data_IF_365006178561
#
_entry.id   IF_365006178561
#
_cell.length_a   1.000
_cell.length_b   1.000
_cell.length_c   1.000
_cell.angle_alpha   90.00
_cell.angle_beta   90.00
_cell.angle_gamma   90.00
#
_symmetry.space_group_name_H-M   'P 1'
#
loop_
_entity.id
_entity.type
_entity.pdbx_description
1 polymer ?
#
# COMPACT_ATOMS: atom_id res chain seq x y z
N UNK A 1 -17.25 -11.83 3.02
CA UNK A 1 -17.55 -10.40 2.34
C UNK A 1 -16.34 -10.18 1.35
N UNK A 2 -17.08 -10.17 0.06
CA UNK A 2 -16.29 -9.91 -1.02
C UNK A 2 -15.77 -8.82 -1.66
N UNK A 3 -14.90 -8.44 -2.21
CA UNK A 3 -14.59 -6.89 -2.80
C UNK A 3 -15.96 -6.22 -3.47
N UNK A 4 -17.04 -6.60 -4.25
CA UNK A 4 -17.32 -5.93 -4.29
C UNK A 4 -18.87 -5.82 -3.37
N UNK A 5 -19.00 -6.50 -2.23
CA UNK A 5 -19.64 -5.95 -1.40
C UNK A 5 -19.38 -4.87 -0.41
N UNK A 6 -17.98 -5.10 -0.30
CA UNK A 6 -17.38 -4.04 0.21
C UNK A 6 -17.23 -2.51 0.03
N UNK A 7 -17.20 -2.89 -1.52
CA UNK A 7 -17.17 -1.52 -2.27
C UNK A 7 -18.58 -1.24 -1.93
N UNK A 8 -19.29 -1.94 -2.35
CA UNK A 8 -20.90 -1.05 -2.17
C UNK A 8 -21.21 -0.54 -0.37
N UNK A 9 -20.77 -1.42 0.09
CA UNK A 9 -20.96 -0.87 2.24
C UNK A 9 -20.20 0.37 2.02
N UNK A 10 -19.19 0.38 1.53
CA UNK A 10 -18.24 1.60 1.74
C UNK A 10 -18.55 2.84 0.92
N UNK A 11 -19.05 2.65 -0.41
CA UNK A 11 -18.91 3.94 -1.09
C UNK A 11 -19.80 5.54 -0.59
N UNK A 12 -21.32 4.83 -0.09
CA UNK A 12 -21.48 6.00 0.91
C UNK A 12 -20.68 7.25 1.42
N UNK A 13 -20.10 6.70 2.13
CA UNK A 13 -19.35 7.09 3.12
C UNK A 13 -17.82 7.56 2.47
N UNK A 14 -17.60 7.05 1.69
CA UNK A 14 -15.92 6.70 1.77
C UNK A 14 -15.68 7.66 -0.59
N UNK A 15 -16.45 8.25 -1.03
CA UNK A 15 -16.58 8.38 -2.45
C UNK A 15 -16.07 9.83 -2.36
N UNK A 16 -16.07 10.49 -1.01
CA UNK A 16 -15.34 11.86 -1.39
C UNK A 16 -13.73 11.63 -1.42
N UNK A 17 -13.15 10.47 -0.88
CA UNK A 17 -11.45 10.03 -0.78
C UNK A 17 -11.01 9.68 -1.79
N UNK A 18 -11.99 8.82 -3.04
CA UNK A 18 -11.16 8.77 -4.07
C UNK A 18 -10.27 9.36 -4.88
N UNK A 19 -10.47 10.59 -4.98
CA UNK A 19 -9.67 11.66 -5.96
C UNK A 19 -8.57 11.72 -5.44
N UNK A 20 -8.18 11.53 -3.61
CA UNK A 20 -6.75 12.11 -3.41
C UNK A 20 -6.09 10.58 -3.31
N UNK A 21 -6.52 9.38 -3.15
CA UNK A 21 -5.57 8.41 -3.26
C UNK A 21 -6.20 7.54 -4.51
N UNK A 22 -6.94 7.70 -5.63
CA UNK A 22 -6.99 6.85 -6.88
C UNK A 22 -5.91 6.46 -7.32
N UNK A 23 -5.05 8.46 -7.85
CA UNK A 23 -3.95 8.33 -8.44
C UNK A 23 -2.93 8.16 -7.54
N UNK A 24 -1.38 7.85 -7.86
CA UNK A 24 -0.59 7.84 -6.74
C UNK A 24 0.35 9.06 -7.04
N UNK A 25 0.14 9.86 -7.74
CA UNK A 25 0.75 11.48 -8.35
C UNK A 25 -0.03 12.45 -7.06
N UNK A 26 -1.53 12.06 -6.93
CA UNK A 26 -2.16 12.77 -5.78
C UNK A 26 -1.98 12.55 -5.12
N UNK A 27 -1.77 10.85 -4.46
CA UNK A 27 -1.34 10.87 -3.26
C UNK A 27 -0.54 11.56 -2.72
N UNK A 28 1.18 11.44 -3.87
CA UNK A 28 2.32 11.56 -3.23
C UNK A 28 2.57 13.28 -2.62
N UNK A 29 1.26 14.00 -3.52
CA UNK A 29 0.91 15.36 -3.54
C UNK A 29 0.50 15.82 -2.29
N UNK A 30 -0.33 15.20 -1.90
CA UNK A 30 -1.33 15.50 -0.19
C UNK A 30 -0.87 14.78 0.80
N UNK A 31 0.35 13.78 1.02
CA UNK A 31 0.61 12.83 1.86
C UNK A 31 2.33 12.75 1.78
N UNK A 32 2.91 14.22 1.82
CA UNK A 32 4.47 14.34 1.99
C UNK A 32 5.04 14.40 2.83
N UNK A 33 4.54 14.47 4.18
CA UNK A 33 4.98 14.23 5.25
C UNK A 33 5.13 13.13 5.99
N UNK A 34 4.46 12.05 5.17
CA UNK A 34 4.79 10.39 5.62
C UNK A 34 5.55 9.46 4.34
N UNK A 35 6.14 10.93 3.61
CA UNK A 35 6.76 10.06 2.07
C UNK A 35 7.98 10.45 2.32
N UNK A 36 8.98 9.94 2.55
CA UNK A 36 10.52 10.46 2.17
C UNK A 36 11.09 10.49 1.16
N UNK A 37 10.69 9.37 0.04
CA UNK A 37 11.65 8.67 -0.84
C UNK A 37 11.28 9.45 -1.89
N UNK A 38 12.64 9.96 -2.85
CA UNK A 38 13.06 11.09 -3.85
C UNK A 38 11.41 10.31 -5.19
N UNK A 39 10.70 11.36 -5.76
CA UNK A 39 9.60 10.50 -6.44
C UNK A 39 9.80 11.65 -7.42
N UNK A 40 9.45 11.32 -8.71
CA UNK A 40 9.48 12.05 -10.19
C UNK A 40 7.90 11.94 -10.96
N UNK A 41 6.64 12.63 -11.21
CA UNK A 41 6.02 12.59 -12.47
C UNK A 41 6.24 12.96 -14.08
N UNK A 42 6.73 11.44 -14.71
CA UNK A 42 7.26 11.59 -15.74
C UNK A 42 6.87 12.60 -16.64
N UNK A 43 5.57 12.83 -16.90
CA UNK A 43 4.54 13.52 -17.71
C UNK A 43 4.79 14.98 -17.52
N UNK A 44 5.10 15.43 -16.08
CA UNK A 44 5.23 17.18 -15.57
C UNK A 44 6.74 17.29 -15.59
N UNK A 45 7.93 16.39 -16.03
CA UNK A 45 9.24 16.47 -16.15
C UNK A 45 10.08 16.79 -17.46
N UNK A 46 10.94 16.77 -17.13
CA UNK A 46 12.13 16.67 -18.98
C UNK A 46 12.84 15.44 -18.49
N UNK A 47 13.80 15.33 -19.67
CA UNK A 47 14.68 14.34 -19.83
C UNK A 47 15.94 14.63 -18.92
N UNK A 48 16.37 15.91 -19.18
CA UNK A 48 17.53 15.92 -17.88
C UNK A 48 17.05 16.15 -16.70
N UNK A 49 15.67 16.68 -16.11
CA UNK A 49 15.88 15.96 -14.75
C UNK A 49 15.64 14.56 -14.70
N UNK A 50 15.19 13.37 -15.61
CA UNK A 50 15.06 12.08 -15.08
C UNK A 50 16.09 11.26 -15.05
N UNK A 51 17.07 12.27 -16.26
CA UNK A 51 18.57 11.58 -16.22
C UNK A 51 19.06 11.87 -14.31
N UNK A 52 19.24 13.42 -14.28
CA UNK A 52 19.45 13.45 -13.05
C UNK A 52 19.03 12.85 -11.88
N UNK A 53 17.62 12.33 -11.91
CA UNK A 53 17.44 11.46 -10.74
C UNK A 53 17.72 9.86 -10.84
N UNK A 54 17.81 9.38 -12.21
CA UNK A 54 18.05 7.86 -12.46
C UNK A 54 19.53 8.30 -11.55
N UNK A 55 20.53 9.00 -11.54
CA UNK A 55 21.85 9.06 -11.62
C UNK A 55 21.90 9.06 -10.20
N UNK A 56 20.99 10.21 -9.24
CA UNK A 56 21.03 10.07 -7.93
C UNK A 56 20.23 9.11 -6.89
N UNK A 57 19.61 7.91 -7.60
CA UNK A 57 19.43 7.28 -6.95
C UNK A 57 19.49 6.03 -7.37
N UNK A 58 19.93 5.47 -8.17
CA UNK A 58 21.02 4.41 -8.90
C UNK A 58 19.91 3.23 -9.29
N UNK A 59 19.11 3.14 -8.72
CA UNK A 59 17.75 1.93 -8.76
C UNK A 59 16.25 2.91 -8.61
N UNK A 60 15.57 2.65 -9.97
CA UNK A 60 14.03 3.49 -9.96
C UNK A 60 12.79 2.62 -9.92
N UNK A 61 11.56 2.58 -8.97
CA UNK A 61 10.59 1.93 -9.38
C UNK A 61 9.80 2.72 -10.05
N UNK A 62 9.47 2.21 -11.58
CA UNK A 62 8.36 3.03 -12.53
C UNK A 62 7.03 2.47 -12.03
N UNK A 63 6.25 3.29 -11.65
CA UNK A 63 4.68 2.48 -11.77
C UNK A 63 3.80 3.53 -12.50
N UNK A 64 2.96 3.01 -12.88
CA UNK A 64 2.04 3.84 -14.19
C UNK A 64 0.81 4.16 -12.98
N UNK A 65 0.59 5.88 -13.35
CA UNK A 65 0.07 6.56 -12.18
C UNK A 65 -1.66 5.73 -11.82
N UNK A 66 -2.03 5.25 -12.73
CA UNK A 66 -3.39 4.43 -12.15
C UNK A 66 -3.42 3.09 -12.37
N UNK A 67 -2.60 2.46 -11.89
CA UNK A 67 -2.34 1.04 -11.66
C UNK A 67 -2.43 0.39 -10.30
N UNK A 68 -2.87 -0.71 -10.06
CA UNK A 68 -3.27 -1.51 -9.05
C UNK A 68 -2.42 -2.94 -9.28
N UNK A 69 -2.37 -3.69 -8.18
CA UNK A 69 -1.45 -5.04 -8.04
C UNK A 69 -0.23 -5.16 -8.29
N UNK A 70 0.30 -4.03 -8.63
CA UNK A 70 1.69 -4.05 -9.04
C UNK A 70 1.83 -3.83 -10.98
N UNK A 71 0.72 -4.05 -11.52
CA UNK A 71 0.55 -4.11 -13.15
C UNK A 71 1.29 -2.96 -13.52
N UNK A 72 2.05 -3.48 -14.48
CA UNK A 72 3.30 -2.29 -15.08
C UNK A 72 4.32 -1.48 -14.52
N UNK A 73 4.59 -2.27 -13.37
CA UNK A 73 5.52 -2.20 -12.34
C UNK A 73 6.82 -2.21 -13.42
N UNK A 74 7.81 -1.35 -13.37
CA UNK A 74 9.27 -1.96 -13.94
C UNK A 74 10.69 -1.20 -12.80
N UNK A 75 11.30 -2.32 -12.61
CA UNK A 75 12.79 -1.58 -11.94
C UNK A 75 13.36 -1.30 -13.13
N UNK A 76 13.92 0.10 -12.87
CA UNK A 76 15.30 0.66 -13.87
C UNK A 76 16.64 0.60 -13.28
N UNK A 77 17.40 0.31 -13.41
CA UNK A 77 19.07 0.70 -12.84
C UNK A 77 19.62 1.76 -13.68
N UNK A 78 20.49 2.67 -13.15
CA UNK A 78 21.25 3.12 -13.61
C UNK A 78 22.11 2.70 -14.95
N UNK A 79 22.93 1.75 -14.75
CA UNK A 79 23.64 0.46 -15.64
C UNK A 79 22.31 0.44 -17.04
N UNK A 80 21.08 0.05 -16.59
CA UNK A 80 20.05 -0.27 -17.75
C UNK A 80 20.01 0.88 -18.28
N UNK A 81 19.84 2.08 -17.58
CA UNK A 81 19.30 3.60 -18.20
C UNK A 81 20.81 3.76 -18.76
N UNK A 82 21.84 3.80 -18.89
CA UNK A 82 23.07 4.26 -19.02
C UNK A 82 23.49 3.39 -21.26
N UNK A 83 23.13 2.00 -20.80
CA UNK A 83 23.01 1.40 -21.83
C UNK A 83 21.86 1.51 -22.79
N UNK A 84 20.55 2.15 -22.71
CA UNK A 84 19.83 2.85 -23.11
C UNK A 84 20.25 3.15 -24.37
N UNK A 85 20.09 2.50 -25.68
CA UNK A 85 19.94 2.69 -26.81
C UNK A 85 19.57 4.30 -27.77
N UNK A 86 18.32 4.69 -26.84
CA UNK A 86 17.92 5.95 -27.20
C UNK A 86 17.18 6.45 -25.87
N UNK A 87 17.92 6.83 -25.11
CA UNK A 87 16.99 7.20 -23.63
C UNK A 87 15.91 8.49 -24.08
N UNK A 88 15.79 9.34 -25.59
CA UNK A 88 14.95 9.84 -25.06
C UNK A 88 13.54 9.24 -25.88
N UNK A 89 13.12 8.19 -26.68
CA UNK A 89 12.30 7.53 -26.67
C UNK A 89 12.15 6.89 -25.80
N UNK A 90 12.94 5.84 -25.20
CA UNK A 90 12.32 5.15 -23.60
C UNK A 90 11.66 6.31 -22.67
N UNK A 91 12.10 7.59 -22.69
CA UNK A 91 11.33 8.77 -21.62
C UNK A 91 10.39 9.05 -22.12
N UNK A 92 10.01 9.08 -23.52
CA UNK A 92 8.70 9.77 -24.34
C UNK A 92 7.39 8.38 -23.73
N UNK A 93 8.22 7.25 -24.63
CA UNK A 93 7.32 5.82 -23.70
C UNK A 93 6.92 5.90 -22.08
N UNK A 94 7.88 6.69 -21.52
CA UNK A 94 7.55 6.19 -20.06
C UNK A 94 6.30 7.43 -19.22
N UNK A 95 6.53 8.85 -20.39
CA UNK A 95 5.80 9.42 -20.11
C UNK A 95 4.20 9.35 -21.15
N UNK A 96 4.20 9.00 -22.30
CA UNK A 96 2.81 8.51 -23.15
C UNK A 96 2.50 7.40 -22.13
N UNK A 97 3.40 6.89 -21.26
CA UNK A 97 2.43 5.54 -20.10
C UNK A 97 2.17 5.98 -19.04
N UNK A 98 2.27 7.40 -19.01
CA UNK A 98 1.61 7.94 -17.51
C UNK A 98 2.22 7.92 -16.22
N UNK A 99 3.95 7.47 -16.36
CA UNK A 99 5.09 6.61 -15.48
C UNK A 99 5.31 7.64 -13.94
N UNK A 100 5.36 7.50 -13.12
CA UNK A 100 5.70 7.61 -11.56
C UNK A 100 7.14 7.24 -11.47
N UNK A 101 8.48 7.67 -11.70
CA UNK A 101 9.44 7.33 -11.15
C UNK A 101 9.60 7.63 -9.58
N UNK A 102 9.86 7.00 -8.69
CA UNK A 102 10.24 6.71 -7.19
C UNK A 102 11.75 5.95 -6.90
N UNK A 103 12.39 6.80 -6.17
CA UNK A 103 13.20 5.67 -5.30
C UNK A 103 13.07 4.24 -4.99
N UNK A 104 13.86 3.38 -5.47
CA UNK A 104 13.96 1.85 -4.94
C UNK A 104 13.98 1.38 -3.58
N UNK A 105 13.19 1.81 -2.62
CA UNK A 105 13.17 1.81 -1.33
C UNK A 105 13.75 0.25 -1.16
N UNK A 106 14.01 -0.12 0.28
CA UNK A 106 14.04 -1.50 0.66
C UNK A 106 13.54 -1.49 1.72
N UNK A 107 12.59 -2.55 2.36
CA UNK A 107 12.68 -2.82 4.08
C UNK A 107 14.22 -2.85 4.82
N UNK A 108 13.55 -2.28 6.26
CA UNK A 108 14.84 -2.59 7.44
C UNK A 108 14.40 -4.28 7.37
N UNK A 109 15.27 -4.51 8.12
CA UNK A 109 16.29 -5.83 8.65
C UNK A 109 14.93 -6.97 9.07
N UNK A 110 13.96 -6.09 9.95
CA UNK A 110 12.81 -6.51 10.71
C UNK A 110 11.87 -7.48 9.93
N UNK A 111 11.50 -6.87 8.16
CA UNK A 111 10.88 -7.38 7.69
C UNK A 111 11.58 -7.93 6.55
N UNK A 112 12.09 -7.47 5.83
CA UNK A 112 13.24 -7.95 4.93
C UNK A 112 14.21 -9.47 5.58
N UNK A 113 14.03 -9.63 6.32
CA UNK A 113 13.97 -11.54 6.86
C UNK A 113 13.27 -12.10 6.20
N UNK A 114 11.89 -11.90 6.35
CA UNK A 114 10.81 -12.91 5.46
C UNK A 114 11.26 -12.98 3.85
N UNK A 115 11.22 -11.66 3.31
CA UNK A 115 12.00 -11.28 1.78
C UNK A 115 12.51 -10.33 1.64
N UNK A 116 14.45 -10.18 1.17
CA UNK A 116 14.63 -9.25 1.45
C UNK A 116 14.82 -8.75 -0.03
N UNK A 117 14.28 -9.49 -1.06
CA UNK A 117 14.19 -8.82 -2.34
C UNK A 117 13.24 -7.83 -2.85
N UNK A 118 11.96 -8.02 -1.88
CA UNK A 118 10.81 -7.14 -2.05
C UNK A 118 11.14 -5.86 -0.69
N UNK A 119 9.68 -4.74 -1.22
CA UNK A 119 9.56 -4.09 0.09
C UNK A 119 8.24 -4.65 0.88
N UNK A 120 8.44 -5.27 1.76
CA UNK A 120 7.28 -6.13 2.62
C UNK A 120 6.63 -4.65 3.31
N UNK A 121 5.24 -5.16 2.65
CA UNK A 121 4.63 -4.15 3.58
C UNK A 121 3.23 -4.67 4.11
N UNK A 122 3.01 -3.20 5.12
CA UNK A 122 1.91 -3.63 6.07
C UNK A 122 0.03 -3.19 5.74
N UNK A 123 0.00 -3.49 5.34
CA UNK A 123 -1.90 -3.09 4.91
C UNK A 123 -2.81 -2.54 6.47
N UNK A 124 -2.81 -1.58 6.61
CA UNK A 124 -3.55 -1.52 7.78
C UNK A 124 -4.79 -0.55 7.75
N UNK A 125 -6.04 -1.69 7.78
CA UNK A 125 -7.24 -1.18 7.06
C UNK A 125 -7.97 0.04 8.92
N UNK A 126 -7.92 1.36 8.49
CA UNK A 126 -8.61 1.66 9.45
C UNK A 126 -9.99 2.67 9.28
N UNK A 127 -10.82 2.86 10.25
CA UNK A 127 -12.08 3.95 10.27
C UNK A 127 -11.53 5.03 11.24
N UNK A 128 -12.45 6.46 10.55
CA UNK A 128 -12.50 7.62 11.01
C UNK A 128 -13.15 8.65 11.45
N UNK A 129 -13.28 8.96 12.33
CA UNK A 129 -14.85 10.10 12.41
C UNK A 129 -14.46 11.01 13.45
N UNK A 130 -13.76 12.33 13.14
CA UNK A 130 -13.36 12.80 14.03
C UNK A 130 -12.06 12.74 14.47
N UNK A 131 -12.18 12.97 16.04
CA UNK A 131 -11.25 12.23 17.04
C UNK A 131 -11.01 10.75 16.97
N UNK A 132 -12.23 10.19 16.95
CA UNK A 132 -12.30 8.86 17.02
C UNK A 132 -11.50 8.08 15.71
N UNK A 133 -10.66 7.26 15.93
CA UNK A 133 -9.97 6.26 15.19
C UNK A 133 -9.75 4.63 15.56
N UNK A 134 -10.25 3.79 14.95
CA UNK A 134 -10.28 2.37 15.35
C UNK A 134 -8.81 1.51 13.84
N UNK A 135 -8.54 0.82 14.41
CA UNK A 135 -7.93 -0.16 13.25
C UNK A 135 -8.97 -1.70 13.31
N UNK A 136 -9.68 -1.46 12.00
CA UNK A 136 -10.44 -2.41 11.98
C UNK A 136 -9.63 -4.20 11.78
N UNK A 137 -8.53 -4.15 10.98
CA UNK A 137 -7.93 -4.92 10.67
C UNK A 137 -6.18 -4.83 9.94
N UNK A 138 -5.64 -5.79 10.23
CA UNK A 138 -4.06 -5.69 9.61
C UNK A 138 -3.53 -6.95 8.98
N UNK A 139 -2.30 -6.69 7.93
CA UNK A 139 -1.92 -7.73 7.56
C UNK A 139 -0.67 -7.43 6.94
N UNK A 140 0.69 -8.47 6.78
CA UNK A 140 1.91 -8.33 6.46
C UNK A 140 1.69 -8.70 4.90
N UNK A 141 2.14 -7.98 4.09
CA UNK A 141 2.49 -8.74 2.77
C UNK A 141 3.76 -8.65 2.37
N UNK A 142 4.47 -10.02 2.06
CA UNK A 142 5.73 -10.19 2.02
C UNK A 142 6.11 -11.24 0.23
N UNK A 143 7.06 -10.68 -0.35
CA UNK A 143 7.67 -11.54 -1.85
C UNK A 143 7.34 -12.88 -1.37
N UNK A 144 7.37 -13.10 -2.52
CA UNK A 144 8.00 -14.38 -2.88
C UNK A 144 9.11 -15.04 -4.60
N UNK A 145 9.02 -15.98 -4.37
CA UNK A 145 9.72 -16.52 -5.90
C UNK A 145 10.69 -15.47 -6.58
N UNK A 146 12.11 -14.52 -5.45
CA UNK A 146 12.71 -13.40 -5.76
C UNK A 146 12.24 -12.48 -6.84
N UNK A 147 10.91 -12.08 -7.14
CA UNK A 147 9.90 -11.26 -6.97
C UNK A 147 10.29 -9.67 -6.17
N UNK A 148 10.05 -8.23 -6.94
CA UNK A 148 10.57 -7.40 -6.33
C UNK A 148 9.63 -6.82 -5.68
N UNK A 149 8.37 -7.08 -5.94
CA UNK A 149 6.94 -6.82 -5.32
C UNK A 149 6.12 -8.25 -3.83
N UNK A 150 5.70 -7.38 -3.26
CA UNK A 150 4.60 -7.89 -2.42
C UNK A 150 3.18 -8.68 -2.91
N UNK A 151 2.84 -8.05 -4.18
CA UNK A 151 1.38 -8.51 -3.94
C UNK A 151 1.18 -9.55 -4.23
N UNK A 152 -0.04 -10.11 -3.86
CA UNK A 152 -0.14 -11.39 -3.74
C UNK A 152 -0.31 -11.87 -5.29
N UNK A 153 -1.02 -11.19 -6.50
CA UNK A 153 -0.82 -11.35 -7.77
C UNK A 153 0.25 -11.69 -8.29
N UNK A 154 1.14 -11.28 -7.65
CA UNK A 154 2.35 -11.71 -7.87
C UNK A 154 3.24 -12.40 -7.56
N UNK A 155 2.37 -13.68 -7.09
CA UNK A 155 2.59 -14.71 -5.75
C UNK A 155 3.53 -14.25 -4.56
N UNK A 156 2.82 -12.98 -4.20
CA UNK A 156 3.20 -12.52 -3.18
C UNK A 156 2.35 -13.38 -1.82
N UNK A 157 2.72 -13.76 -0.50
CA UNK A 157 2.45 -14.05 0.63
C UNK A 157 1.92 -13.28 1.59
N UNK A 158 0.72 -13.43 2.02
CA UNK A 158 0.09 -12.59 2.96
C UNK A 158 -0.07 -12.94 4.08
N UNK A 159 -0.35 -12.64 5.40
CA UNK A 159 -0.51 -13.12 6.91
C UNK A 159 -1.57 -12.05 7.71
N UNK A 160 -2.28 -12.46 8.67
CA UNK A 160 -3.39 -11.98 9.18
C UNK A 160 -2.20 -11.09 10.63
N UNK A 161 -2.64 -9.50 11.10
CA UNK A 161 -2.37 -9.31 12.37
C UNK A 161 -3.17 -8.82 12.97
N UNK A 162 -3.05 -9.38 14.29
CA UNK A 162 -3.76 -9.11 15.33
C UNK A 162 -3.64 -7.60 15.45
N UNK A 163 -4.61 -6.38 15.13
CA UNK A 163 -4.72 -4.67 15.71
C UNK A 163 -4.36 -4.51 16.65
N UNK A 164 -4.86 -5.22 18.01
CA UNK A 164 -4.60 -4.75 19.39
C UNK A 164 -3.09 -5.10 19.77
N UNK A 165 -2.36 -6.24 18.90
CA UNK A 165 -1.10 -6.52 20.15
C UNK A 165 -0.15 -6.24 18.64
N UNK A 166 -0.61 -6.40 17.40
CA UNK A 166 0.88 -6.29 15.94
C UNK A 166 1.58 -7.87 15.93
N UNK A 167 1.03 -8.64 16.52
CA UNK A 167 1.26 -10.22 16.66
C UNK A 167 0.92 -10.71 15.38
N UNK A 168 1.45 -11.44 14.19
CA UNK A 168 0.99 -12.34 13.46
C UNK A 168 0.28 -13.19 13.82
N UNK A 169 -1.20 -13.33 13.50
CA UNK A 169 -2.27 -14.68 13.92
C UNK A 169 -2.65 -15.88 12.92
N UNK A 170 -2.01 -15.79 11.64
CA UNK A 170 -2.20 -16.65 10.76
C UNK A 170 -0.87 -16.82 10.20
N UNK A 171 -0.93 -18.03 9.50
CA UNK A 171 -0.16 -18.89 8.64
C UNK A 171 0.19 -18.00 7.36
N UNK A 172 1.15 -17.87 6.36
CA UNK A 172 0.88 -17.03 5.69
C UNK A 172 0.11 -17.57 4.74
N UNK A 173 -0.50 -16.98 3.64
CA UNK A 173 -1.23 -17.50 2.61
C UNK A 173 -0.65 -17.29 1.15
N UNK A 174 -1.03 -17.81 0.15
CA UNK A 174 -0.49 -17.19 -1.41
C UNK A 174 -1.83 -16.63 -1.50
N UNK A 175 -2.39 -16.28 -3.34
CA UNK A 175 -3.50 -15.61 -3.71
C UNK A 175 -4.23 -17.48 -4.35
N UNK A 176 -3.83 -18.69 -4.46
CA UNK A 176 -3.85 -20.04 -4.64
C UNK A 176 -4.70 -20.06 -3.35
N UNK A 177 -4.28 -20.13 -2.41
CA UNK A 177 -4.93 -20.41 -1.34
C UNK A 177 -3.90 -21.38 -0.36
N UNK A 178 -2.13 -22.11 -1.33
CA UNK A 178 -1.70 -22.41 -0.21
C UNK A 178 -1.29 -22.00 0.82
N UNK A 179 -1.30 -22.62 1.84
CA UNK A 179 -0.72 -22.27 3.10
C UNK A 179 0.70 -22.26 3.83
N UNK A 180 1.09 -21.27 4.05
CA UNK A 180 2.73 -21.26 4.29
C UNK A 180 3.24 -21.32 6.07
N UNK A 181 3.42 -22.26 6.99
CA UNK A 181 3.84 -21.85 8.11
C UNK A 181 5.07 -21.50 8.37
N UNK A 182 6.15 -21.39 7.41
CA UNK A 182 7.72 -20.74 7.56
C UNK A 182 7.57 -19.95 6.04
N UNK A 183 7.88 -18.93 5.68
CA UNK A 183 8.31 -18.45 4.60
C UNK A 183 9.06 -19.15 3.53
N UNK A 184 8.92 -19.79 2.28
CA UNK A 184 9.55 -21.05 1.56
C UNK A 184 10.95 -20.70 1.59
N UNK A 185 11.32 -19.69 1.06
CA UNK A 185 12.70 -19.24 0.68
C UNK A 185 13.72 -19.27 1.98
N UNK A 186 12.86 -18.41 2.97
CA UNK A 186 13.95 -17.87 3.97
C UNK A 186 13.52 -18.51 5.55
N UNK A 187 12.90 -19.37 5.54
CA UNK A 187 12.26 -20.21 6.65
C UNK A 187 11.48 -19.43 7.57
N UNK A 188 11.44 -18.10 7.74
CA UNK A 188 11.24 -17.24 8.89
C UNK A 188 9.78 -17.47 9.36
N UNK A 189 9.21 -17.52 10.02
CA UNK A 189 8.05 -18.64 10.61
C UNK A 189 7.23 -17.21 10.67
N UNK A 190 5.49 -17.53 10.40
CA UNK A 190 4.73 -16.37 10.12
C UNK A 190 4.08 -16.02 11.73
N UNK A 191 3.18 -17.42 12.01
CA UNK A 191 2.41 -17.23 13.37
C UNK A 191 3.22 -16.68 14.39
N UNK A 192 2.67 -16.10 15.22
CA UNK A 192 3.55 -15.63 16.74
C UNK A 192 4.52 -14.46 16.58
N UNK A 193 4.83 -14.39 15.11
CA UNK A 193 6.22 -13.41 15.19
C UNK A 193 5.13 -11.73 15.12
N UNK A 194 5.67 -10.79 16.41
CA UNK A 194 5.59 -9.73 16.42
C UNK A 194 6.12 -8.84 15.15
N UNK A 195 5.24 -8.07 15.03
CA UNK A 195 5.30 -6.81 14.02
C UNK A 195 5.75 -5.16 14.78
N UNK A 196 7.49 -4.90 14.22
CA UNK A 196 8.25 -3.81 15.39
C UNK A 196 7.67 -2.83 14.93
N UNK A 197 7.29 -2.12 16.18
CA UNK A 197 7.16 -0.67 16.31
C UNK A 197 5.08 -0.37 15.99
N UNK A 198 4.80 -1.70 16.10
CA UNK A 198 3.13 -1.57 16.18
C UNK A 198 2.15 -0.26 16.73
N UNK A 199 3.01 0.07 17.56
CA UNK A 199 1.73 1.58 18.06
C UNK A 199 2.24 2.54 17.38
N UNK A 200 3.73 2.80 17.05
CA UNK A 200 3.82 4.13 16.07
C UNK A 200 3.13 3.74 14.96
N UNK A 201 3.34 2.51 13.91
CA UNK A 201 2.60 2.58 12.92
C UNK A 201 1.13 2.44 12.88
N UNK A 202 0.57 2.54 13.86
CA UNK A 202 -1.09 2.66 14.39
C UNK A 202 -1.15 4.53 14.39
N UNK A 203 -0.21 4.89 15.20
CA UNK A 203 0.07 6.30 15.37
C UNK A 203 -0.13 6.63 13.89
N UNK A 204 1.21 6.72 13.48
CA UNK A 204 1.06 6.80 11.88
C UNK A 204 0.01 6.82 10.67
N UNK A 205 -0.64 5.63 10.93
CA UNK A 205 -1.91 5.34 9.88
C UNK A 205 -2.88 6.72 10.70
N UNK A 206 -2.83 6.92 12.27
CA UNK A 206 -3.57 7.84 12.32
C UNK A 206 -3.63 9.42 11.65
N UNK A 207 -2.13 9.67 12.10
CA UNK A 207 -2.25 11.15 11.42
C UNK A 207 -2.12 10.76 9.94
N UNK A 208 -1.97 9.85 9.07
CA UNK A 208 -2.32 10.03 7.55
C UNK A 208 -3.88 10.00 7.48
N UNK A 209 -4.70 9.58 8.62
CA UNK A 209 -5.82 9.27 8.40
C UNK A 209 -6.51 11.11 9.04
N UNK A 210 -5.73 11.92 9.64
CA UNK A 210 -6.29 13.09 9.98
C UNK A 210 -5.89 14.43 9.13
N UNK A 211 -5.00 13.59 7.77
CA UNK A 211 -4.98 14.59 6.65
C UNK A 211 -6.18 15.35 6.41
N UNK A 212 -7.08 14.52 5.60
CA UNK A 212 -7.77 15.34 5.01
C UNK A 212 -9.31 14.44 5.39
N UNK A 213 -10.36 15.46 6.02
CA UNK A 213 -11.55 15.02 6.32
C UNK A 213 -12.69 13.93 6.09
N UNK A 214 -12.18 13.70 4.57
CA UNK A 214 -13.14 12.79 3.63
C UNK A 214 -12.40 11.30 3.78
N UNK A 215 -11.31 11.11 4.11
CA UNK A 215 -10.37 10.16 4.85
C UNK A 215 -11.34 8.94 5.75
N UNK A 216 -12.14 8.33 5.58
CA UNK A 216 -13.44 7.53 6.44
C UNK A 216 -12.76 6.36 6.85
N UNK A 217 -12.31 5.48 5.53
CA UNK A 217 -11.94 3.91 5.93
C UNK A 217 -10.91 3.80 4.60
N UNK A 218 -9.91 3.50 5.28
CA UNK A 218 -8.50 3.47 4.14
C UNK A 218 -8.06 2.39 4.61
N UNK A 219 -7.27 1.52 3.88
CA UNK A 219 -6.30 0.99 3.97
C UNK A 219 -5.17 1.61 3.62
N UNK A 220 -4.06 1.70 4.49
CA UNK A 220 -2.53 2.30 4.70
C UNK A 220 -1.65 1.25 4.15
N UNK A 221 -0.88 1.29 3.04
CA UNK A 221 0.41 0.21 2.61
C UNK A 221 1.31 1.14 3.45
N UNK A 222 1.92 0.83 4.47
CA UNK A 222 3.30 1.20 5.23
C UNK A 222 4.28 0.29 5.17
N UNK A 223 5.44 0.51 4.78
CA UNK A 223 6.54 0.05 5.04
C UNK A 223 7.84 0.88 6.19
N UNK A 224 8.52 -0.33 6.82
CA UNK A 224 9.20 0.15 7.50
C UNK A 224 10.56 0.05 6.93
N UNK A 225 11.72 1.03 6.87
CA UNK A 225 12.83 1.19 6.32
C UNK A 225 13.88 1.28 6.97
N UNK A 226 15.22 1.24 6.90
CA UNK A 226 16.33 0.93 7.43
C UNK A 226 16.51 2.17 8.37
N UNK A 227 16.79 1.62 9.41
CA UNK A 227 16.92 2.81 10.92
C UNK A 227 15.13 2.49 11.44
N UNK A 228 14.04 2.18 11.19
CA UNK A 228 12.97 1.67 11.71
C UNK A 228 11.73 2.85 11.15
N UNK A 229 12.35 3.99 10.01
CA UNK A 229 11.68 4.44 9.52
C UNK A 229 10.22 4.12 8.86
N UNK A 230 9.33 4.61 9.21
CA UNK A 230 8.05 4.40 8.67
C UNK A 230 7.55 5.43 7.35
N UNK A 231 7.06 4.87 6.24
CA UNK A 231 7.17 5.36 5.25
C UNK A 231 5.36 4.93 4.53
N UNK A 232 4.51 5.91 4.55
CA UNK A 232 3.69 5.56 3.24
C UNK A 232 3.67 5.39 2.01
N UNK A 233 3.10 4.29 1.82
CA UNK A 233 3.58 3.59 0.24
C UNK A 233 2.60 4.02 -0.65
N UNK A 234 1.28 3.66 -0.01
CA UNK A 234 -0.22 3.94 -0.48
C UNK A 234 -1.32 3.77 -0.07
N UNK A 235 -2.05 4.98 0.05
CA UNK A 235 -3.57 4.98 0.58
C UNK A 235 -4.60 3.99 -0.54
N UNK A 236 -5.05 3.33 0.00
CA UNK A 236 -6.75 2.56 -1.02
C UNK A 236 -7.96 3.18 0.31
N UNK A 237 -8.80 3.60 -0.98
CA UNK A 237 -9.52 4.09 -0.47
C UNK A 237 -11.08 3.23 -0.69
N UNK A 238 -10.28 2.32 -1.26
CA UNK A 238 -11.43 0.47 -0.93
C UNK A 238 -10.57 -0.54 -0.77
N UNK A 239 -10.43 -0.37 0.28
CA UNK A 239 -9.45 -1.40 0.65
C UNK A 239 -10.14 -2.94 0.70
N UNK A 240 -9.15 -3.77 -0.18
CA UNK A 240 -9.51 -5.72 -0.24
C UNK A 240 -9.38 -6.08 0.88
N UNK A 241 -10.69 -6.18 1.49
CA UNK A 241 -10.85 -7.50 3.12
C UNK A 241 -10.17 -8.75 2.90
N UNK A 242 -9.84 -9.32 1.95
CA UNK A 242 -9.06 -10.58 1.69
C UNK A 242 -7.72 -10.90 2.81
N UNK A 243 -6.89 -9.57 2.91
CA UNK A 243 -6.08 -9.61 4.24
C UNK A 243 -6.25 -10.10 4.79
N UNK A 244 -7.45 -9.81 5.71
CA UNK A 244 -8.14 -10.06 7.21
C UNK A 244 -9.12 -11.01 7.11
N UNK A 245 -9.40 -11.57 5.79
CA UNK A 245 -10.51 -12.56 6.22
C UNK A 245 -9.83 -13.73 5.43
N UNK A 246 -9.19 -13.96 4.36
CA UNK A 246 -8.70 -15.40 3.48
C UNK A 246 -7.78 -16.05 4.41
N UNK A 247 -6.45 -15.10 5.20
CA UNK A 247 -5.69 -16.49 5.97
C UNK A 247 -6.34 -16.62 7.46
N UNK A 248 -7.23 -15.97 8.10
CA UNK A 248 -8.03 -16.24 9.00
C UNK A 248 -9.06 -17.76 8.52
N UNK A 249 -9.46 -17.70 7.87
CA UNK A 249 -10.54 -18.76 6.77
C UNK A 249 -12.18 -18.37 7.66
N UNK A 250 -12.14 -17.02 8.05
CA UNK A 250 -13.52 -16.66 8.40
C UNK A 250 -14.00 -14.99 7.35
N UNK A 251 -15.23 -14.60 7.01
CA UNK A 251 -15.67 -13.69 6.43
C UNK A 251 -15.48 -12.61 7.77
N UNK A 252 -15.85 -11.06 6.98
CA UNK A 252 -15.22 -9.95 8.39
C UNK A 252 -16.70 -9.15 7.80
N UNK A 253 -17.89 -9.68 7.32
CA UNK A 253 -19.16 -8.82 6.69
C UNK A 253 -20.01 -8.53 7.90
N UNK A 254 -19.67 -8.96 8.90
CA UNK A 254 -21.22 -8.27 10.01
C UNK A 254 -20.24 -7.39 10.78
N UNK A 255 -19.39 -7.82 11.07
CA UNK A 255 -18.00 -6.83 12.19
C UNK A 255 -18.12 -5.94 11.14
N UNK A 256 -17.39 -5.69 9.69
CA UNK A 256 -17.39 -5.02 9.10
C UNK A 256 -18.46 -2.96 8.70
N UNK A 257 -19.81 -4.32 8.52
CA UNK A 257 -21.16 -3.59 8.31
C UNK A 257 -21.65 -2.96 9.21
N UNK A 258 -21.42 -3.56 10.71
CA UNK A 258 -22.23 -3.09 12.11
C UNK A 258 -20.73 -1.67 12.46
N UNK A 259 -19.49 -1.78 12.08
CA UNK A 259 -18.57 -0.98 12.65
C UNK A 259 -18.76 0.25 11.12
N UNK A 260 -19.27 0.21 10.36
CA UNK A 260 -19.66 1.28 8.85
C UNK A 260 -20.55 2.24 9.63
N UNK A 261 -21.55 0.80 10.49
CA UNK A 261 -23.14 1.91 11.10
C UNK A 261 -22.56 2.82 12.25
N UNK A 262 -21.87 2.13 13.03
CA UNK A 262 -21.43 2.57 14.56
C UNK A 262 -20.59 4.12 14.70
N UNK A 263 -19.33 3.65 13.50
CA UNK A 263 -18.59 5.00 13.36
C UNK A 263 -20.04 6.22 12.46
N UNK A 264 -20.35 5.82 10.92
CA UNK A 264 -20.84 6.87 10.38
C UNK A 264 -22.40 7.00 10.64
N UNK A 265 -23.31 6.05 10.85
CA UNK A 265 -24.91 6.08 11.04
C UNK A 265 -25.17 5.46 9.69
N UNK A 266 -26.37 6.15 9.31
CA UNK A 266 -26.97 5.99 8.15
C UNK A 266 -26.50 6.60 6.82
N UNK A 267 -26.12 6.00 5.66
CA UNK A 267 -25.71 5.82 4.96
C UNK A 267 -26.48 7.14 3.82
N UNK A 268 -27.10 7.66 3.91
CA UNK A 268 -28.27 8.24 3.42
C UNK A 268 -27.94 9.58 3.52
N UNK A 269 -27.25 10.21 5.13
CA UNK A 269 -26.47 11.13 5.32
C UNK A 269 -25.34 11.54 4.15
N UNK A 270 -24.82 10.93 3.94
CA UNK A 270 -23.54 10.91 2.68
C UNK A 270 -24.14 10.96 1.61
N UNK A 271 -25.32 10.18 1.13
CA UNK A 271 -25.32 10.62 -0.61
C UNK A 271 -25.59 11.81 -1.32
N UNK A 272 -25.19 12.86 -0.45
CA UNK A 272 -25.14 14.16 -1.34
C UNK A 272 -23.74 14.99 -0.76
N UNK A 273 -22.59 14.15 -0.38
CA UNK A 273 -21.64 15.06 -0.35
C UNK A 273 -20.81 14.84 -1.98
N UNK A 274 -21.34 15.70 -2.93
CA UNK A 274 -20.42 15.51 -4.24
C UNK A 274 -19.25 16.05 -4.24
N UNK A 275 -18.29 15.36 -4.97
CA UNK A 275 -16.85 15.67 -4.97
C UNK A 275 -16.26 16.78 -5.40
N UNK A 276 -15.91 17.29 -4.54
CA UNK A 276 -15.00 18.66 -5.15
C UNK A 276 -13.99 17.79 -6.02
N UNK A 277 -13.54 17.62 -7.28
CA UNK A 277 -12.67 17.80 -7.53
C UNK A 277 -11.37 18.42 -7.42
N UNK A 278 -10.67 17.81 -6.68
CA UNK A 278 -9.10 19.06 -6.29
C UNK A 278 -8.28 20.07 -7.55
#
# INVERSE_FOLDING_TARGET
LTDVEATLLMRPYNSAAEPYLKSKVTFLKNFTQFVSRGWLYLPESDLAAFDAFVHQYHNIALKPQYSSWGIGFRKLTEDEWDAAPDRQALFDELCAGKYLAEEFIRSDASLARFHPESLNTLRVITFRRGERFEVFGAGLRVGNNGLHVDNAHGGGIFCEIDPATGIIMTDGLDEHGNSYILHPMTGVRFRGTPIPQWDEICAFCRSAAQTLPCLRVVGWDVAILPGGRLELIEGNHNPGMNIVQAPAKHGVHDKFAHMLLDFYGDPAQYACETVKKP
#
